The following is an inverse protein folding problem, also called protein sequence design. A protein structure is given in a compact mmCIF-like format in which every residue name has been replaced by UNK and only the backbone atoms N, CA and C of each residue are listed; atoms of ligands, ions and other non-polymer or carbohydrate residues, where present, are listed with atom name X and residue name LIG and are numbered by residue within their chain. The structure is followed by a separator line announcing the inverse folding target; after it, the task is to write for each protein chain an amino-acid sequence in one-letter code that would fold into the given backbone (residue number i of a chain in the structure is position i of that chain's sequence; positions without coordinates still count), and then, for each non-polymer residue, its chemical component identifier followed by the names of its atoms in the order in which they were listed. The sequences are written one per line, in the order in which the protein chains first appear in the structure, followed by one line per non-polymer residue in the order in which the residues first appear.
data_IF_496270717504
#
_entry.id   IF_496270717504
#
_cell.length_a   1.000
_cell.length_b   1.000
_cell.length_c   1.000
_cell.angle_alpha   90.00
_cell.angle_beta   90.00
_cell.angle_gamma   90.00
#
_symmetry.space_group_name_H-M   'P 1'
#
loop_
_entity.id
_entity.type
_entity.pdbx_description
1 polymer ?
#
# COMPACT_ATOMS: atom_id res chain seq x y z
N UNK A 1 -27.06 -26.92 -8.12
CA UNK A 1 -26.11 -26.13 -8.39
C UNK A 1 -25.74 -24.97 -7.50
N UNK A 2 -25.10 -24.75 -6.52
CA UNK A 2 -25.18 -23.58 -5.17
C UNK A 2 -24.74 -22.50 -5.95
N UNK A 3 -25.66 -20.84 -6.28
CA UNK A 3 -25.05 -19.60 -6.71
C UNK A 3 -23.93 -19.55 -5.44
N UNK A 4 -22.54 -19.78 -5.51
CA UNK A 4 -21.68 -19.28 -5.19
C UNK A 4 -21.76 -17.51 -4.86
N UNK A 5 -22.05 -16.71 -3.74
CA UNK A 5 -22.28 -15.59 -3.69
C UNK A 5 -20.46 -15.59 -3.78
N UNK A 6 -20.04 -14.58 -4.69
CA UNK A 6 -18.66 -14.27 -5.08
C UNK A 6 -19.33 -12.64 -4.11
N UNK A 7 -18.72 -12.43 -2.85
CA UNK A 7 -18.67 -10.79 -2.65
C UNK A 7 -18.01 -10.20 -3.37
N UNK A 8 -18.19 -9.18 -4.05
CA UNK A 8 -17.41 -8.14 -4.41
C UNK A 8 -15.74 -7.34 -3.49
N UNK A 9 -15.05 -7.56 -4.02
CA UNK A 9 -14.25 -6.58 -3.25
C UNK A 9 -14.78 -5.52 -2.28
N UNK A 10 -14.94 -5.10 -1.15
CA UNK A 10 -14.82 -3.88 -0.93
C UNK A 10 -14.10 -2.82 -1.25
N UNK A 11 -14.03 -1.93 -1.99
CA UNK A 11 -13.63 -1.06 -2.38
C UNK A 11 -14.19 0.71 -2.17
N UNK A 12 -13.57 1.65 -1.92
CA UNK A 12 -14.01 2.72 -1.79
C UNK A 12 -12.96 3.62 -2.27
N UNK A 13 -13.13 4.97 -2.85
CA UNK A 13 -11.91 6.01 -3.42
C UNK A 13 -11.68 6.55 -1.77
N UNK A 14 -10.62 7.32 -1.46
CA UNK A 14 -10.14 8.26 -1.11
C UNK A 14 -11.53 9.55 -1.15
N UNK A 15 -11.84 10.00 0.13
CA UNK A 15 -12.78 10.92 -0.05
C UNK A 15 -12.15 12.59 -0.17
N UNK A 16 -10.87 12.89 0.42
CA UNK A 16 -10.37 13.78 0.46
C UNK A 16 -9.05 14.21 1.25
N UNK A 17 -8.60 14.88 0.52
CA UNK A 17 -6.77 14.79 0.94
C UNK A 17 -6.50 14.56 2.28
N UNK A 18 -5.89 14.48 2.96
CA UNK A 18 -4.97 13.85 4.36
C UNK A 18 -3.58 13.47 4.50
N UNK A 19 -3.13 13.99 5.53
CA UNK A 19 -1.79 13.48 5.94
C UNK A 19 -1.42 13.24 7.15
N UNK A 20 -1.86 11.74 7.09
CA UNK A 20 -1.82 10.86 8.72
C UNK A 20 -0.34 10.58 9.15
N UNK A 21 -0.06 10.44 10.49
CA UNK A 21 0.91 10.59 10.85
C UNK A 21 1.59 8.86 10.93
N UNK A 22 2.97 8.49 10.58
CA UNK A 22 3.68 7.30 9.71
C UNK A 22 4.03 6.92 11.49
N UNK A 23 3.39 5.96 12.45
CA UNK A 23 4.12 5.49 13.71
C UNK A 23 3.99 4.24 13.61
N UNK A 24 3.86 3.27 12.76
CA UNK A 24 3.50 1.39 12.82
C UNK A 24 2.17 1.48 14.02
N UNK A 25 1.36 2.51 14.48
CA UNK A 25 0.45 1.93 15.41
C UNK A 25 -0.46 2.54 14.89
N UNK A 26 -2.06 1.40 15.77
CA UNK A 26 -3.16 1.91 15.62
C UNK A 26 -3.84 3.68 15.18
N UNK A 27 -2.76 4.27 16.12
CA UNK A 27 -2.88 5.67 16.01
C UNK A 27 -4.40 6.28 16.20
N UNK A 28 -4.81 7.68 15.87
CA UNK A 28 -6.09 8.13 16.05
C UNK A 28 -6.94 7.32 14.87
N UNK A 29 -7.99 6.82 14.99
CA UNK A 29 -8.97 7.01 14.02
C UNK A 29 -9.59 8.05 13.05
N UNK A 30 -9.17 9.21 13.47
CA UNK A 30 -9.52 10.18 12.58
C UNK A 30 -8.97 10.70 11.61
N UNK A 31 -7.22 9.84 11.86
CA UNK A 31 -6.24 10.11 11.00
C UNK A 31 -6.16 9.92 9.79
N UNK A 32 -7.45 8.42 9.55
CA UNK A 32 -7.41 7.55 8.24
C UNK A 32 -9.10 7.73 7.80
N UNK A 33 -9.64 8.83 8.49
CA UNK A 33 -11.25 8.56 8.03
C UNK A 33 -11.74 9.16 6.56
N UNK A 34 -10.59 10.05 6.24
CA UNK A 34 -10.62 10.33 4.69
C UNK A 34 -10.46 9.23 3.74
N UNK A 35 -9.82 8.17 3.98
CA UNK A 35 -8.82 7.34 3.38
C UNK A 35 -9.78 6.17 2.37
N UNK A 36 -9.37 6.23 1.27
CA UNK A 36 -10.03 4.91 0.79
C UNK A 36 -9.65 3.75 1.14
N UNK A 37 -10.77 2.83 0.71
CA UNK A 37 -10.64 1.54 1.64
C UNK A 37 -10.46 0.22 0.45
N UNK A 38 -9.78 -1.12 0.79
CA UNK A 38 -9.65 -1.82 -0.35
C UNK A 38 -9.66 -3.47 1.02
N UNK A 39 -10.89 -4.29 0.67
CA UNK A 39 -10.72 -5.46 1.63
C UNK A 39 -10.70 -6.40 0.45
N UNK A 40 -9.96 -7.00 0.15
CA UNK A 40 -10.02 -8.59 -0.35
C UNK A 40 -11.28 -9.22 0.24
N UNK A 41 -12.63 -9.66 -0.47
CA UNK A 41 -13.40 -10.71 -0.43
C UNK A 41 -13.08 -11.96 -0.90
N UNK A 42 -11.85 -12.39 -1.45
CA UNK A 42 -11.69 -13.40 -2.43
C UNK A 42 -10.92 -14.05 -1.11
N UNK A 43 -11.46 -15.62 -0.85
CA UNK A 43 -10.58 -16.51 -0.17
C UNK A 43 -11.22 -16.98 1.31
N UNK A 44 -12.19 -17.68 1.58
CA UNK A 44 -12.64 -18.36 2.79
C UNK A 44 -11.53 -19.51 3.21
N UNK A 45 -10.75 -20.09 1.87
CA UNK A 45 -9.35 -21.20 2.06
C UNK A 45 -8.05 -20.72 2.36
N UNK A 46 -7.77 -19.59 2.02
CA UNK A 46 -6.33 -19.23 3.05
C UNK A 46 -6.52 -18.58 3.67
N UNK A 47 -7.64 -19.04 4.93
CA UNK A 47 -7.74 -18.09 6.29
C UNK A 47 -6.56 -18.11 7.07
N UNK A 48 -5.63 -19.19 7.08
CA UNK A 48 -4.39 -19.85 7.85
C UNK A 48 -3.31 -18.87 7.79
N UNK A 49 -3.18 -18.05 7.14
CA UNK A 49 -1.65 -17.11 6.68
C UNK A 49 -2.20 -16.27 6.16
N UNK A 50 -3.39 -15.46 6.59
CA UNK A 50 -2.88 -14.10 6.02
C UNK A 50 -2.85 -13.53 7.18
N UNK A 51 -1.89 -12.42 6.82
CA UNK A 51 -1.16 -11.29 7.50
C UNK A 51 -2.07 -9.90 7.63
N UNK A 52 -2.50 -9.86 5.82
CA UNK A 52 -3.36 -8.49 5.54
C UNK A 52 -4.52 -8.57 5.88
N UNK A 53 -5.47 -7.99 6.16
CA UNK A 53 -6.94 -8.02 5.94
C UNK A 53 -7.54 -7.52 5.53
N UNK A 54 -7.09 -5.93 5.25
CA UNK A 54 -6.94 -4.61 4.45
C UNK A 54 -5.98 -3.23 4.49
N UNK A 55 -6.59 -2.73 3.22
CA UNK A 55 -5.85 -1.54 3.07
C UNK A 55 -6.68 -0.42 3.10
N UNK A 56 -6.02 0.47 3.59
CA UNK A 56 -6.39 2.05 3.80
C UNK A 56 -5.39 2.67 2.55
N UNK A 57 -5.79 3.69 2.15
CA UNK A 57 -4.72 5.15 1.22
C UNK A 57 -5.90 5.83 0.79
N UNK A 58 -4.86 6.81 0.67
CA UNK A 58 -4.86 8.35 -0.04
C UNK A 58 -3.66 9.32 -0.54
N UNK A 59 -4.28 10.19 -0.49
CA UNK A 59 -3.23 11.35 -0.93
C UNK A 59 -3.35 12.30 0.36
N UNK A 60 -2.01 13.43 0.31
CA UNK A 60 -2.30 14.38 0.32
C UNK A 60 -1.48 15.39 -1.00
N UNK A 61 -1.48 16.67 -0.89
CA UNK A 61 -0.39 17.49 -1.53
C UNK A 61 0.52 16.93 -2.49
N UNK A 62 1.13 16.00 -1.42
CA UNK A 62 3.08 15.66 -1.97
C UNK A 62 2.84 14.59 -1.99
N UNK A 63 1.91 13.36 -0.90
CA UNK A 63 2.56 12.36 -0.91
C UNK A 63 1.20 11.28 -1.31
N UNK A 64 1.59 10.08 -1.38
CA UNK A 64 1.04 8.82 -1.36
C UNK A 64 0.90 8.30 -0.41
N UNK A 65 -0.25 7.38 0.78
CA UNK A 65 -0.53 7.06 1.61
C UNK A 65 -1.12 5.86 1.81
N UNK A 66 -0.05 4.41 2.69
CA UNK A 66 -1.26 3.37 3.10
C UNK A 66 -0.93 3.20 4.23
N UNK A 67 -2.46 2.12 4.49
CA UNK A 67 -1.97 1.72 6.12
C UNK A 67 -2.16 0.50 5.62
N UNK A 68 -1.90 -0.76 5.63
CA UNK A 68 -2.44 -2.33 5.93
C UNK A 68 -2.32 -2.25 7.23
N UNK A 69 -3.94 -3.07 7.48
CA UNK A 69 -4.45 -3.46 9.01
C UNK A 69 -4.84 -5.23 8.44
N UNK A 70 -3.96 -5.88 10.00
CA UNK A 70 -4.09 -7.29 9.99
C UNK A 70 -3.65 -7.82 11.19
N UNK A 71 -3.30 -8.53 11.02
CA UNK A 71 -2.02 -10.03 12.12
C UNK A 71 -0.80 -10.04 11.98
N UNK A 72 -0.28 -8.52 12.71
CA UNK A 72 1.44 -8.25 12.36
C UNK A 72 1.80 -9.10 13.84
N UNK A 73 1.47 -9.71 14.54
CA UNK A 73 2.17 -10.13 15.84
C UNK A 73 3.30 -10.43 15.64
N UNK A 74 2.70 -12.00 14.67
CA UNK A 74 3.67 -12.85 14.05
C UNK A 74 5.14 -12.30 13.16
N UNK A 75 4.72 -10.79 12.77
CA UNK A 75 5.98 -10.21 11.92
C UNK A 75 6.63 -9.46 12.94
N UNK A 76 6.47 -9.04 13.98
CA UNK A 76 7.46 -8.14 14.90
C UNK A 76 7.98 -9.77 15.77
N UNK A 77 7.65 -10.80 15.85
CA UNK A 77 7.91 -11.48 16.60
C UNK A 77 8.97 -12.51 15.49
N UNK A 78 8.72 -12.26 14.44
CA UNK A 78 9.50 -13.35 13.20
C UNK A 78 11.30 -12.83 13.79
N UNK A 79 11.83 -13.90 13.59
CA UNK A 79 13.82 -13.61 13.59
C UNK A 79 14.08 -13.35 11.94
N UNK A 80 12.94 -12.96 10.97
CA UNK A 80 13.42 -13.08 9.92
C UNK A 80 13.39 -11.59 8.98
N UNK A 81 14.09 -11.15 8.35
CA UNK A 81 14.26 -10.09 7.93
C UNK A 81 12.95 -9.54 7.03
N UNK A 82 11.94 -9.61 7.50
CA UNK A 82 10.90 -9.00 7.08
C UNK A 82 10.99 -7.32 6.39
N UNK A 83 10.54 -7.84 4.73
CA UNK A 83 10.05 -6.21 4.24
C UNK A 83 8.93 -6.06 3.52
N UNK A 84 8.31 -4.45 3.76
CA UNK A 84 7.50 -4.19 3.01
C UNK A 84 7.39 -3.75 1.80
N UNK A 85 6.83 -4.37 1.21
CA UNK A 85 7.23 -3.81 -0.53
C UNK A 85 5.93 -3.11 -1.55
N UNK A 86 5.61 -1.55 -1.42
CA UNK A 86 4.58 -1.27 -2.86
C UNK A 86 5.65 -1.67 -3.76
N UNK A 87 3.98 -2.32 -4.87
CA UNK A 87 4.35 -2.11 -6.03
C UNK A 87 4.30 -1.60 -6.84
N UNK A 88 4.56 -0.57 -7.54
CA UNK A 88 3.48 0.40 -8.37
C UNK A 88 4.10 -0.45 -10.07
N UNK A 89 2.54 0.08 -11.01
CA UNK A 89 2.58 -0.82 -11.88
C UNK A 89 2.58 0.67 -13.59
N UNK A 90 1.66 1.82 -12.42
CA UNK A 90 1.23 2.92 -13.31
C UNK A 90 1.35 3.94 -12.23
N UNK A 91 2.07 4.91 -13.09
CA UNK A 91 2.78 5.47 -13.88
C UNK A 91 3.45 4.99 -14.73
N UNK A 92 4.79 4.33 -14.26
CA UNK A 92 5.91 3.48 -14.08
C UNK A 92 5.81 2.14 -12.77
N UNK A 93 6.67 1.35 -13.57
CA UNK A 93 6.89 0.10 -13.17
C UNK A 93 8.42 0.37 -12.35
N UNK A 94 7.77 0.49 -10.75
CA UNK A 94 8.50 0.69 -9.48
C UNK A 94 8.08 -0.54 -8.30
N UNK A 95 9.20 -0.47 -7.21
CA UNK A 95 8.76 -0.71 -5.88
C UNK A 95 9.38 0.26 -5.05
N UNK A 96 8.46 0.41 -3.97
CA UNK A 96 8.81 1.06 -3.31
C UNK A 96 9.52 0.15 -1.56
N UNK A 97 10.92 -0.04 -1.03
CA UNK A 97 11.18 -0.96 -0.22
C UNK A 97 11.13 -0.63 0.85
N UNK A 98 10.41 -1.06 2.24
CA UNK A 98 11.26 -0.57 3.45
C UNK A 98 11.54 -1.78 4.35
N UNK A 99 12.50 -1.88 4.86
CA UNK A 99 13.69 -3.00 5.21
C UNK A 99 14.69 -2.28 5.89
N UNK A 100 14.59 -2.89 7.76
CA UNK A 100 15.87 -2.76 8.49
C UNK A 100 15.81 -1.04 8.50
N UNK A 101 14.84 -0.14 8.16
CA UNK A 101 15.11 0.94 9.08
C UNK A 101 14.94 2.26 7.87
N UNK A 102 14.95 1.35 6.65
CA UNK A 102 15.55 1.86 5.26
C UNK A 102 14.55 1.98 4.45
N UNK A 103 14.08 2.85 4.29
CA UNK A 103 12.90 2.80 2.41
C UNK A 103 13.74 3.12 0.84
N UNK A 104 13.61 2.32 0.15
CA UNK A 104 14.33 2.45 -1.17
C UNK A 104 12.86 2.31 -2.06
N UNK A 105 13.70 3.13 -3.50
CA UNK A 105 12.73 3.33 -4.01
C UNK A 105 13.77 2.33 -5.49
N UNK A 106 12.86 1.02 -6.23
CA UNK A 106 13.65 0.74 -6.75
C UNK A 106 12.99 0.57 -8.20
N UNK A 107 13.71 0.46 -9.45
CA UNK A 107 12.78 0.03 -11.21
C UNK A 107 12.65 -1.19 -10.51
N UNK A 108 11.82 -1.61 -11.29
CA UNK A 108 10.64 -2.60 -11.25
C UNK A 108 10.19 -3.17 -12.76
N UNK A 109 10.69 -4.26 -12.74
CA UNK A 109 10.49 -4.85 -14.75
C UNK A 109 9.09 -6.22 -14.02
N UNK A 110 8.28 -5.89 -14.71
CA UNK A 110 7.03 -7.12 -14.36
C UNK A 110 7.43 -7.85 -15.09
N UNK A 111 8.41 -8.27 -16.14
CA UNK A 111 8.19 -9.33 -17.12
C UNK A 111 8.51 -10.96 -16.37
N UNK A 112 8.12 -11.05 -15.26
CA UNK A 112 7.87 -12.38 -14.42
C UNK A 112 9.47 -12.94 -13.86
N UNK A 113 10.99 -12.34 -14.27
CA UNK A 113 12.07 -11.91 -13.33
C UNK A 113 11.68 -11.23 -12.46
N UNK A 114 11.78 -12.03 -11.30
CA UNK A 114 11.82 -11.12 -9.73
C UNK A 114 13.44 -11.00 -9.58
N UNK A 115 13.82 -9.68 -10.32
CA UNK A 115 15.64 -9.18 -9.96
C UNK A 115 15.31 -9.60 -8.47
N UNK A 116 16.56 -10.31 -8.03
CA UNK A 116 16.90 -10.50 -6.46
C UNK A 116 17.07 -9.12 -6.07
N UNK A 117 16.15 -8.55 -4.70
CA UNK A 117 16.13 -7.74 -4.15
C UNK A 117 17.66 -7.20 -3.63
N UNK A 118 18.54 -7.80 -3.79
CA UNK A 118 19.79 -7.59 -3.41
C UNK A 118 20.84 -7.24 -4.71
N UNK A 119 20.00 -6.79 -6.45
CA UNK A 119 21.37 -6.50 -6.86
C UNK A 119 21.29 -4.94 -7.14
N UNK A 120 20.30 -4.14 -6.92
CA UNK A 120 20.55 -3.10 -6.69
C UNK A 120 20.42 -2.10 -5.37
N UNK A 121 21.41 -0.91 -5.31
CA UNK A 121 21.04 -0.01 -4.31
C UNK A 121 20.21 0.66 -4.62
N UNK A 122 18.95 0.69 -4.35
CA UNK A 122 17.77 1.76 -4.76
C UNK A 122 18.14 2.93 -4.01
N UNK A 123 17.25 4.03 -4.95
CA UNK A 123 17.77 5.44 -4.46
C UNK A 123 16.97 5.30 -2.95
N UNK A 124 17.35 5.93 -2.24
CA UNK A 124 16.82 6.58 -0.62
C UNK A 124 15.85 7.06 -1.27
N UNK A 125 14.45 6.72 0.14
CA UNK A 125 13.24 7.93 0.00
C UNK A 125 13.16 8.84 0.63
N UNK A 126 12.39 10.00 0.22
CA UNK A 126 12.39 10.81 1.89
C UNK A 126 10.82 10.80 2.19
N UNK A 127 9.95 9.34 1.74
CA UNK A 127 9.35 8.70 2.33
C UNK A 127 9.25 8.36 3.72
N UNK A 128 8.25 8.23 4.37
CA UNK A 128 8.69 7.21 5.42
C UNK A 128 7.32 6.00 5.58
N UNK A 129 8.15 5.22 6.83
CA UNK A 129 7.19 3.40 6.93
C UNK A 129 7.80 3.13 8.51
N UNK A 130 6.72 2.34 8.73
CA UNK A 130 6.75 1.81 10.09
C UNK A 130 5.70 0.34 9.85
N UNK A 131 6.47 -0.69 10.43
CA UNK A 131 6.12 -1.72 11.13
C UNK A 131 5.67 -1.89 12.46
N UNK A 132 4.67 -1.98 12.56
CA UNK A 132 4.07 -2.21 14.11
C UNK A 132 2.94 -3.18 14.50
N UNK A 133 1.85 -2.16 14.98
CA UNK A 133 0.42 -2.77 15.63
C UNK A 133 -0.29 -2.96 13.46
N UNK A 134 0.07 -1.44 13.21
CA UNK A 134 -0.10 -1.67 11.70
C UNK A 134 0.93 -1.75 10.71
N UNK A 135 1.11 -1.74 9.53
CA UNK A 135 2.34 -1.82 8.76
C UNK A 135 2.00 -0.09 7.62
N UNK A 136 2.32 0.66 7.46
CA UNK A 136 2.36 1.93 6.80
C UNK A 136 3.26 3.11 6.42
N UNK A 137 3.15 3.65 5.65
CA UNK A 137 4.20 4.24 4.22
C UNK A 137 3.63 5.72 4.03
N UNK A 138 3.78 6.77 3.68
CA UNK A 138 3.87 8.26 3.26
C UNK A 138 5.07 8.13 2.23
N UNK A 139 4.59 8.33 1.06
CA UNK A 139 5.57 8.21 -0.33
C UNK A 139 5.81 9.35 -0.75
N UNK A 140 6.67 10.52 -1.04
CA UNK A 140 6.45 11.60 -2.02
C UNK A 140 5.70 10.88 -3.52
N UNK A 141 5.23 11.71 -4.12
CA UNK A 141 4.12 11.93 -5.02
C UNK A 141 5.34 11.87 -6.34
N UNK A 142 6.57 12.74 -6.19
CA UNK A 142 7.35 12.49 -7.12
C UNK A 142 8.59 11.32 -7.00
N UNK A 143 8.30 10.80 -6.41
CA UNK A 143 9.45 9.81 -6.38
C UNK A 143 8.43 8.43 -7.08
N UNK A 144 7.33 8.49 -6.76
CA UNK A 144 6.11 7.62 -7.53
C UNK A 144 6.36 7.70 -8.86
N UNK A 145 6.49 9.31 -9.59
CA UNK A 145 6.77 9.33 -11.00
C UNK A 145 5.02 9.91 -11.39
N UNK A 146 4.54 10.39 -10.17
CA UNK A 146 2.86 10.58 -10.29
C UNK A 146 2.91 12.22 -9.90
N UNK A 147 1.34 12.74 -11.04
CA UNK A 147 1.15 14.10 -11.07
C UNK A 147 -0.52 13.89 -10.31
N UNK A 148 -1.07 15.28 -10.41
CA UNK A 148 -2.63 14.97 -10.58
C UNK A 148 -3.36 14.25 -11.87
N UNK A 149 -4.29 13.90 -11.58
CA UNK A 149 -4.49 13.09 -12.51
C UNK A 149 -4.33 11.77 -13.41
N UNK A 150 -3.26 11.95 -13.02
CA UNK A 150 -2.53 10.23 -13.52
C UNK A 150 -3.27 9.19 -12.23
N UNK A 151 -3.19 7.91 -12.92
CA UNK A 151 -3.38 6.89 -12.35
C UNK A 151 -2.34 6.18 -11.40
N UNK A 152 -2.42 5.71 -10.60
CA UNK A 152 -1.43 5.03 -9.40
C UNK A 152 -2.11 3.36 -9.47
N UNK A 153 -1.57 2.63 -9.86
CA UNK A 153 -1.70 1.10 -9.63
C UNK A 153 -0.55 0.35 -8.95
N UNK A 154 -1.24 0.42 -7.82
CA UNK A 154 -0.63 -0.62 -6.74
C UNK A 154 -0.53 -1.78 -5.86
N UNK A 155 0.00 -2.46 -5.27
CA UNK A 155 -0.39 -3.51 -4.53
C UNK A 155 0.86 -3.48 -3.63
N UNK A 156 0.58 -4.17 -2.35
CA UNK A 156 1.01 -4.33 -1.11
C UNK A 156 1.36 -5.48 -0.81
N UNK A 157 2.69 -5.74 -0.55
CA UNK A 157 3.23 -7.10 -0.06
C UNK A 157 4.10 -6.91 1.06
N UNK A 158 4.01 -8.18 2.01
CA UNK A 158 5.19 -8.36 3.04
C UNK A 158 5.71 -9.28 2.54
N UNK A 159 7.13 -9.74 2.53
CA UNK A 159 7.69 -10.34 2.40
C UNK A 159 9.31 -11.03 2.92
N UNK A 160 9.60 -12.29 3.18
CA UNK A 160 10.58 -12.89 3.77
C UNK A 160 11.66 -12.79 2.74
N UNK A 161 12.55 -12.46 2.42
CA UNK A 161 13.50 -12.22 1.26
C UNK A 161 13.04 -11.92 0.63
N UNK A 162 12.72 -12.33 -0.92
CA UNK A 162 12.23 -12.47 -2.25
C UNK A 162 11.02 -13.36 -2.19
N UNK A 163 10.17 -14.24 -1.13
CA UNK A 163 9.51 -14.88 -1.14
C UNK A 163 7.70 -14.01 -0.06
N UNK A 164 7.03 -13.75 -1.18
CA UNK A 164 5.50 -12.88 -0.76
C UNK A 164 5.18 -13.97 0.22
N UNK A 165 4.63 -13.76 1.30
CA UNK A 165 4.25 -14.06 2.42
C UNK A 165 2.63 -13.71 2.62
N UNK A 166 2.47 -12.39 2.29
CA UNK A 166 1.26 -11.91 1.88
C UNK A 166 1.07 -10.57 0.71
N UNK A 167 0.14 -10.75 0.11
CA UNK A 167 -0.44 -9.61 -0.77
C UNK A 167 -1.31 -9.17 -0.96
N UNK A 168 -1.92 -7.83 -0.90
CA UNK A 168 -2.89 -7.37 -1.51
C UNK A 168 -2.86 -6.24 -2.45
N UNK A 169 -3.55 -6.53 -3.59
CA UNK A 169 -4.43 -7.78 -3.92
C UNK A 169 -4.02 -8.95 -4.32
N UNK A 170 -4.31 -10.16 -3.98
CA UNK A 170 -3.77 -11.18 -4.41
C UNK A 170 -3.77 -11.65 -5.74
N UNK A 171 -4.09 -10.76 -6.75
CA UNK A 171 -3.73 -10.59 -8.22
C UNK A 171 -4.53 -9.11 -8.68
N UNK A 172 -3.31 -8.53 -9.22
CA UNK A 172 -3.65 -7.31 -9.80
C UNK A 172 -2.93 -6.31 -9.43
N UNK A 173 -3.64 -5.37 -9.07
CA UNK A 173 -3.40 -4.13 -8.51
C UNK A 173 -4.70 -3.34 -8.25
N UNK A 174 -4.66 -2.60 -7.59
CA UNK A 174 -5.91 -1.43 -6.95
C UNK A 174 -5.26 -0.19 -8.01
N UNK A 175 -6.42 0.39 -9.12
CA UNK A 175 -6.45 1.26 -9.62
C UNK A 175 -6.66 2.70 -8.53
N UNK A 176 -6.02 3.48 -8.38
CA UNK A 176 -6.61 5.01 -8.01
C UNK A 176 -5.94 6.24 -8.92
N UNK A 177 -7.20 7.28 -8.66
CA UNK A 177 -6.98 8.86 -9.28
C UNK A 177 -6.29 8.91 -8.52
N UNK A 178 -4.82 9.96 -8.67
CA UNK A 178 -4.12 11.07 -7.92
C UNK A 178 -5.37 12.17 -8.15
N UNK A 179 -5.27 12.57 -6.92
CA UNK A 179 -6.65 13.73 -6.74
C UNK A 179 -5.62 15.25 -7.34
N UNK A 180 -6.44 16.40 -7.67
CA UNK A 180 -6.17 17.65 -7.54
C UNK A 180 -5.74 18.04 -6.27
N UNK A 181 -4.56 19.53 -6.35
CA UNK A 181 -4.81 19.73 -4.68
C UNK A 181 -6.20 20.37 -4.02
N UNK A 182 -6.89 20.88 -4.75
CA UNK A 182 -8.08 20.87 -4.44
C UNK A 182 -9.32 19.66 -4.22
N UNK A 183 -9.13 18.77 -3.53
CA UNK A 183 -9.73 17.69 -4.12
C UNK A 183 -10.19 17.40 -2.34
N UNK A 184 -11.85 17.89 -2.14
CA UNK A 184 -12.65 17.15 -1.35
C UNK A 184 -12.72 18.79 -0.39
N UNK A 185 -12.26 19.86 -1.69
CA UNK A 185 -12.58 21.36 -1.17
C UNK A 185 -14.31 21.26 -1.01
N UNK A 186 -14.93 21.66 -0.06
CA UNK A 186 -16.25 22.36 -0.18
C UNK A 186 -16.38 23.36 -1.62
N UNK A 187 -16.87 22.65 -2.49
CA UNK A 187 -16.86 23.82 -3.70
C UNK A 187 -18.58 23.59 -3.24
N UNK A 188 -18.99 24.92 -2.32
CA UNK A 188 -20.12 25.59 -2.15
C UNK A 188 -19.75 26.78 -2.99
N UNK A 189 -20.94 26.46 -4.37
CA UNK A 189 -21.02 27.49 -4.96
C UNK A 189 -22.78 27.51 -4.73
N UNK A 190 -23.15 28.60 -4.04
CA UNK A 190 -24.55 28.87 -4.06
C UNK A 190 -24.39 29.69 -4.80
#
# INVERSE_FOLDING_TARGET
MERRIVHSPLFQPPLHLFSPSITGSLGNYYEWIAAGYYKSTEGSTHRGNRLIDRLRYGFDEKKFYFRAEGNFEAVRTSREDISLVLEIQNPRSLRVVYKSGRLDVLPWKSNGAAEPMGTFLGQASHGTAAIGAVVEAGIPLEELGTRSGDFLDFAVSLRAGNEAIDRLPQAGFITVSVPPPDFGGENWSA
#
